data_IF_370433826436
#
_entry.id   IF_370433826436
#
_cell.length_a   1.000
_cell.length_b   1.000
_cell.length_c   1.000
_cell.angle_alpha   90.00
_cell.angle_beta   90.00
_cell.angle_gamma   90.00
#
_symmetry.space_group_name_H-M   'P 1'
#
loop_
_entity.id
_entity.type
_entity.pdbx_description
1 polymer ?
#
# COMPACT_ATOMS: atom_id res chain seq x y z
N UNK A 1 -8.41 -16.36 14.19
CA UNK A 1 -7.45 -15.44 14.19
C UNK A 1 -6.15 -15.66 13.84
N UNK A 2 -5.55 -16.59 14.13
CA UNK A 2 -4.34 -17.21 13.90
C UNK A 2 -3.91 -16.96 12.47
N UNK A 3 -4.92 -17.91 11.52
CA UNK A 3 -5.13 -17.30 10.07
C UNK A 3 -4.76 -16.44 9.48
N UNK A 4 -5.92 -15.06 10.75
CA UNK A 4 -6.26 -13.95 9.87
C UNK A 4 -4.53 -13.30 9.86
N UNK A 5 -3.80 -13.54 11.13
CA UNK A 5 -2.78 -12.91 11.56
C UNK A 5 -1.95 -13.50 10.43
N UNK A 6 -1.47 -14.84 9.79
CA UNK A 6 -0.37 -15.06 8.81
C UNK A 6 -1.00 -14.72 7.30
N UNK A 7 -2.06 -14.64 7.13
CA UNK A 7 -2.59 -13.64 5.75
C UNK A 7 -1.80 -12.27 5.72
N UNK A 8 -2.38 -11.80 6.84
CA UNK A 8 -1.85 -10.48 6.79
C UNK A 8 -0.20 -10.34 6.77
N UNK A 9 0.71 -11.19 7.12
CA UNK A 9 2.10 -11.14 7.13
C UNK A 9 2.58 -11.75 5.67
N UNK A 10 1.72 -12.69 5.05
CA UNK A 10 1.72 -13.13 3.75
C UNK A 10 1.39 -11.46 2.64
N UNK A 11 0.54 -10.85 3.16
CA UNK A 11 0.26 -9.40 2.40
C UNK A 11 1.14 -8.19 2.94
N UNK A 12 2.27 -8.76 3.82
CA UNK A 12 3.25 -7.47 4.07
C UNK A 12 2.64 -6.42 4.96
N UNK A 13 1.41 -6.53 5.26
CA UNK A 13 0.62 -5.67 6.14
C UNK A 13 1.19 -5.34 7.68
N UNK A 14 1.97 -6.36 8.03
CA UNK A 14 2.56 -6.12 9.15
C UNK A 14 3.94 -5.10 8.76
N UNK A 15 4.84 -4.13 7.88
CA UNK A 15 5.39 -3.60 7.23
C UNK A 15 4.96 -2.69 7.28
N UNK A 16 3.46 -2.51 6.99
CA UNK A 16 2.57 -1.10 6.63
C UNK A 16 2.75 0.25 7.39
N UNK A 17 2.89 0.01 8.71
CA UNK A 17 2.70 1.40 10.07
C UNK A 17 4.40 1.46 10.36
N UNK A 18 4.93 2.52 10.87
CA UNK A 18 5.83 3.60 10.69
C UNK A 18 6.50 2.52 12.58
N UNK A 19 5.19 3.04 13.05
CA UNK A 19 5.31 2.87 14.76
C UNK A 19 4.95 1.16 14.75
N UNK A 20 5.17 0.12 14.21
CA UNK A 20 4.95 -1.17 14.51
C UNK A 20 5.93 -2.00 15.11
N UNK A 21 5.41 -2.94 16.31
CA UNK A 21 5.74 -3.46 16.88
C UNK A 21 6.99 -5.02 15.91
N UNK A 22 7.72 -5.05 15.97
CA UNK A 22 9.31 -5.83 15.51
C UNK A 22 8.11 -7.75 15.81
N UNK A 23 7.86 -7.70 17.44
CA UNK A 23 7.62 -8.58 17.32
C UNK A 23 5.66 -8.73 18.02
N UNK A 24 5.02 -9.87 17.99
CA UNK A 24 4.08 -9.85 18.65
C UNK A 24 4.38 -11.20 19.80
N UNK A 25 3.69 -10.67 20.60
CA UNK A 25 3.98 -12.20 21.98
C UNK A 25 2.48 -12.77 21.85
N UNK A 26 2.73 -14.20 21.87
CA UNK A 26 1.66 -15.21 21.66
C UNK A 26 0.82 -15.02 22.88
N UNK A 27 0.98 -14.48 23.87
CA UNK A 27 -0.05 -13.84 25.25
C UNK A 27 -1.27 -13.64 24.38
N UNK A 28 -0.71 -11.90 23.50
CA UNK A 28 -1.16 -10.86 23.31
C UNK A 28 -2.34 -11.30 21.59
N UNK A 29 -1.55 -12.49 21.16
CA UNK A 29 -2.47 -13.06 20.17
C UNK A 29 -3.44 -14.19 20.82
N UNK A 30 -3.41 -14.74 21.58
CA UNK A 30 -4.29 -15.30 22.57
C UNK A 30 -5.64 -14.44 23.43
N UNK A 31 -5.23 -13.10 23.88
CA UNK A 31 -5.76 -12.29 24.18
C UNK A 31 -7.23 -11.77 23.23
N UNK A 32 -6.60 -11.26 21.88
CA UNK A 32 -6.84 -10.71 21.07
C UNK A 32 -7.94 -12.05 20.02
N UNK A 33 -7.68 -12.87 19.98
CA UNK A 33 -8.27 -14.15 19.36
C UNK A 33 -9.45 -14.43 20.62
N UNK A 34 -9.72 -14.60 21.73
CA UNK A 34 -11.12 -14.73 23.02
C UNK A 34 -11.48 -13.51 22.65
N UNK A 35 -11.24 -12.39 22.75
CA UNK A 35 -11.79 -10.83 22.63
C UNK A 35 -12.82 -10.58 21.24
N UNK A 36 -11.90 -11.05 20.20
CA UNK A 36 -12.27 -11.23 18.96
C UNK A 36 -13.98 -11.64 18.60
N UNK A 37 -13.60 -13.54 19.30
CA UNK A 37 -15.00 -14.29 19.61
C UNK A 37 -15.93 -14.08 20.48
N UNK A 38 -15.78 -13.38 21.39
CA UNK A 38 -16.95 -12.93 21.62
C UNK A 38 -17.55 -11.34 21.38
N UNK A 39 -16.84 -10.76 20.48
CA UNK A 39 -17.08 -9.60 19.46
C UNK A 39 -18.00 -10.40 18.12
N UNK A 40 -17.27 -10.94 17.87
CA UNK A 40 -17.75 -10.84 16.74
C UNK A 40 -17.91 -12.71 16.37
N UNK A 41 -17.90 -13.24 17.31
CA UNK A 41 -18.16 -15.33 16.87
C UNK A 41 -19.47 -14.76 16.88
N UNK A 42 -19.65 -15.75 15.24
CA UNK A 42 -21.09 -16.35 15.02
C UNK A 42 -21.45 -17.86 15.34
N UNK A 43 -22.79 -17.52 15.75
CA UNK A 43 -22.91 -19.73 16.49
C UNK A 43 -23.21 -20.37 15.21
N UNK A 44 -23.37 -20.27 13.88
CA UNK A 44 -23.36 -21.01 13.09
C UNK A 44 -22.35 -21.14 12.34
N UNK A 45 -21.22 -20.83 12.62
CA UNK A 45 -20.07 -21.07 12.55
C UNK A 45 -18.82 -20.84 13.43
N UNK A 46 -18.34 -21.91 14.46
CA UNK A 46 -17.72 -21.93 15.30
C UNK A 46 -16.39 -21.43 15.24
N UNK A 47 -15.76 -21.87 14.21
CA UNK A 47 -14.82 -22.06 13.45
C UNK A 47 -14.13 -20.98 12.18
N UNK A 48 -15.27 -20.38 11.59
CA UNK A 48 -14.74 -19.35 10.87
C UNK A 48 -14.42 -18.04 11.72
N UNK A 49 -13.35 -17.09 10.66
CA UNK A 49 -13.39 -15.65 11.41
C UNK A 49 -13.61 -14.66 10.48
N UNK A 50 -14.46 -14.04 10.67
CA UNK A 50 -15.14 -12.80 9.48
C UNK A 50 -14.45 -11.59 9.96
N UNK A 51 -13.55 -11.24 8.80
CA UNK A 51 -12.79 -10.49 8.65
C UNK A 51 -13.03 -9.92 7.38
N UNK A 52 -13.31 -8.11 7.02
CA UNK A 52 -13.41 -7.36 5.84
C UNK A 52 -11.52 -6.76 5.83
N UNK A 53 -11.85 -6.56 4.64
CA UNK A 53 -10.58 -5.91 4.13
C UNK A 53 -10.60 -4.56 2.94
N UNK A 54 -10.12 -3.67 3.48
CA UNK A 54 -9.71 -2.59 2.25
C UNK A 54 -8.46 -2.33 1.91
N UNK A 55 -8.38 -2.77 0.33
CA UNK A 55 -7.01 -2.99 -0.38
C UNK A 55 -6.96 -1.49 -1.04
N UNK A 56 -5.82 -0.56 -0.58
CA UNK A 56 -5.64 0.15 -1.54
C UNK A 56 -4.17 -0.29 -2.53
N UNK A 57 -5.10 0.10 -3.50
CA UNK A 57 -3.66 -0.03 -4.79
C UNK A 57 -2.82 1.34 -5.50
N UNK A 58 -1.65 0.73 -4.86
CA UNK A 58 -1.22 2.30 -5.98
C UNK A 58 -0.60 1.56 -7.02
N UNK A 59 -0.43 2.65 -8.17
CA UNK A 59 0.69 2.61 -9.57
C UNK A 59 1.49 3.54 -9.70
N UNK A 60 2.66 3.34 -9.69
CA UNK A 60 3.75 4.24 -10.06
C UNK A 60 4.73 3.82 -10.74
N UNK A 61 5.64 5.19 -11.63
CA UNK A 61 6.49 4.91 -13.09
C UNK A 61 7.72 5.26 -12.08
N UNK A 62 9.02 4.60 -12.31
CA UNK A 62 9.91 5.04 -12.19
C UNK A 62 10.30 5.64 -13.34
N UNK A 63 11.19 6.95 -12.90
CA UNK A 63 11.49 7.82 -14.07
C UNK A 63 12.75 6.90 -15.07
N UNK A 64 12.76 6.99 -16.07
CA UNK A 64 13.54 6.10 -16.95
C UNK A 64 14.79 6.63 -16.97
N UNK A 65 16.24 6.00 -17.23
CA UNK A 65 17.51 7.13 -17.34
C UNK A 65 17.06 7.52 -19.12
N UNK A 66 16.34 7.06 -20.02
CA UNK A 66 16.62 7.52 -21.14
C UNK A 66 15.66 8.94 -21.35
N UNK A 67 14.83 8.86 -20.05
CA UNK A 67 13.90 9.81 -20.13
C UNK A 67 14.77 11.45 -20.11
N UNK A 68 14.55 12.42 -21.23
CA UNK A 68 15.31 13.40 -21.37
C UNK A 68 14.87 14.30 -19.86
N UNK A 69 15.62 14.77 -19.33
CA UNK A 69 15.45 15.90 -18.51
C UNK A 69 14.91 16.96 -18.61
N UNK A 70 14.33 18.08 -17.93
CA UNK A 70 14.12 19.40 -17.97
C UNK A 70 15.84 20.60 -18.46
N UNK A 71 15.55 20.87 -19.99
CA UNK A 71 16.65 21.82 -20.39
C UNK A 71 17.18 23.02 -18.73
N UNK A 72 18.34 23.08 -18.89
CA UNK A 72 18.76 24.53 -18.69
C UNK A 72 17.57 25.72 -18.79
N UNK A 73 17.58 26.38 -17.90
CA UNK A 73 16.73 27.75 -17.53
C UNK A 73 17.83 28.54 -18.21
N UNK A 74 17.09 29.08 -19.58
CA UNK A 74 17.05 29.90 -20.73
C UNK A 74 18.30 29.41 -21.85
N UNK A 75 18.05 27.93 -21.87
CA UNK A 75 18.21 28.23 -23.40
C UNK A 75 17.29 27.29 -24.16
N UNK A 76 16.29 28.52 -24.39
CA UNK A 76 15.47 28.42 -25.37
C UNK A 76 16.23 29.22 -26.80
N UNK A 77 16.45 28.35 -27.81
CA UNK A 77 17.14 29.22 -29.21
C UNK A 77 15.88 29.28 -29.89
N UNK A 78 14.76 29.28 -29.82
CA UNK A 78 13.54 30.23 -30.76
C UNK A 78 12.27 30.06 -29.74
N UNK A 79 11.82 31.42 -30.41
CA UNK A 79 10.43 32.28 -29.29
C UNK A 79 9.65 31.54 -29.73
N UNK A 80 8.36 31.02 -28.59
CA UNK A 80 7.93 30.36 -28.74
C UNK A 80 6.43 31.02 -30.10
N UNK A 81 6.58 32.22 -30.28
CA UNK A 81 5.99 33.40 -31.15
C UNK A 81 5.96 32.82 -32.64
N UNK A 82 7.40 31.96 -32.36
CA UNK A 82 7.15 31.64 -34.51
C UNK A 82 7.07 30.15 -34.52
N UNK A 83 6.52 29.93 -34.06
CA UNK A 83 5.75 28.08 -33.73
C UNK A 83 5.11 27.71 -34.73
N UNK A 84 3.70 28.90 -35.12
CA UNK A 84 3.53 28.82 -36.32
C UNK A 84 3.91 28.72 -37.36
N UNK A 85 5.22 29.60 -38.14
CA UNK A 85 5.70 29.73 -39.37
C UNK A 85 6.88 28.08 -39.62
N UNK A 86 6.81 27.33 -38.09
CA UNK A 86 7.91 25.88 -38.53
C UNK A 86 6.86 24.81 -39.00
N UNK A 87 5.90 24.79 -38.76
CA UNK A 87 4.80 23.69 -38.97
C UNK A 87 3.72 23.47 -40.04
N UNK A 88 4.59 22.45 -41.20
CA UNK A 88 3.45 22.60 -42.44
C UNK A 88 3.32 21.44 -42.05
#
# INVERSE_FOLDING_TARGET
MYEVIQDLKGMGESNCAWNRRHYIRRSTLTAAAAIYHDMFGAEEKENEVSATFQILYFIGWKPDHSQRGPAPRGSAGASLKDIGSHTT
#
